data_IF_301541241072
#
_entry.id   IF_301541241072
#
_cell.length_a   1.000
_cell.length_b   1.000
_cell.length_c   1.000
_cell.angle_alpha   90.00
_cell.angle_beta   90.00
_cell.angle_gamma   90.00
#
_symmetry.space_group_name_H-M   'P 1'
#
loop_
_entity.id
_entity.type
_entity.pdbx_description
1 polymer ?
#
# COMPACT_ATOMS: atom_id res chain seq x y z
N UNK A 1 1.18 -21.19 3.58
CA UNK A 1 2.66 -21.64 3.09
C UNK A 1 3.30 -20.31 2.82
N UNK A 2 4.14 -19.92 3.86
CA UNK A 2 4.98 -19.47 3.49
C UNK A 2 6.00 -19.32 1.83
N UNK A 3 5.84 -18.72 0.67
CA UNK A 3 6.40 -19.13 -0.34
C UNK A 3 7.67 -18.79 0.00
N UNK A 4 8.44 -18.56 -1.28
CA UNK A 4 9.85 -18.14 -1.26
C UNK A 4 9.93 -16.64 -0.95
N UNK A 5 11.09 -16.29 0.08
CA UNK A 5 11.46 -14.78 1.00
C UNK A 5 12.10 -14.01 0.39
N UNK A 6 12.58 -14.38 -0.72
CA UNK A 6 13.31 -13.26 -1.69
C UNK A 6 13.30 -14.02 -3.20
N UNK A 7 13.08 -12.52 -4.44
CA UNK A 7 13.13 -13.11 -5.19
C UNK A 7 14.58 -12.11 -6.06
N UNK A 8 14.66 -12.84 -7.25
CA UNK A 8 15.81 -12.61 -8.09
C UNK A 8 15.24 -11.39 -8.69
N UNK A 9 15.92 -9.67 -8.60
CA UNK A 9 15.67 -8.84 -9.70
C UNK A 9 17.61 -8.90 -10.57
N UNK A 10 17.42 -8.03 -11.65
CA UNK A 10 18.47 -8.77 -12.88
C UNK A 10 19.44 -8.46 -12.06
N UNK A 11 20.44 -7.74 -11.12
CA UNK A 11 21.06 -7.51 -10.14
C UNK A 11 21.59 -7.44 -8.87
N UNK A 12 20.24 -7.93 -8.43
CA UNK A 12 20.16 -8.39 -6.73
C UNK A 12 19.18 -8.95 -5.97
N UNK A 13 19.11 -9.83 -4.85
CA UNK A 13 18.30 -10.25 -4.01
C UNK A 13 17.20 -9.37 -3.30
N UNK A 14 16.09 -9.72 -4.04
CA UNK A 14 15.26 -8.42 -3.06
C UNK A 14 14.06 -9.12 -2.19
N UNK A 15 13.21 -8.61 -1.12
CA UNK A 15 12.29 -9.27 0.18
C UNK A 15 10.87 -9.33 -0.86
N UNK A 16 10.63 -10.43 -0.68
CA UNK A 16 9.28 -11.07 -1.18
C UNK A 16 8.13 -10.50 -0.16
N UNK A 17 7.90 -10.13 0.43
CA UNK A 17 7.27 -9.80 1.63
C UNK A 17 8.44 -8.18 2.37
N UNK A 18 6.84 -7.08 2.42
CA UNK A 18 6.88 -6.08 3.21
C UNK A 18 5.75 -5.86 4.14
N UNK A 19 5.74 -4.41 4.70
CA UNK A 19 4.36 -4.07 5.12
C UNK A 19 4.55 -2.71 4.58
N UNK A 20 3.30 -2.50 4.82
CA UNK A 20 2.71 -0.82 3.70
C UNK A 20 2.41 0.33 4.71
N UNK A 21 1.90 1.19 4.64
CA UNK A 21 1.90 2.12 5.48
C UNK A 21 0.65 2.11 6.43
N UNK A 22 -0.29 1.25 6.43
CA UNK A 22 -1.39 0.51 7.26
C UNK A 22 -0.88 -0.16 7.71
N UNK A 23 -0.09 -1.13 7.67
CA UNK A 23 0.37 -2.05 8.41
C UNK A 23 -0.11 -3.15 7.95
N UNK A 24 -0.22 -3.21 6.41
CA UNK A 24 -0.87 -4.39 5.86
C UNK A 24 0.73 -5.23 5.53
N UNK A 25 0.35 -6.65 5.90
CA UNK A 25 1.18 -7.67 5.09
C UNK A 25 1.78 -7.59 3.51
N UNK A 26 2.32 -6.99 2.30
CA UNK A 26 2.52 -6.87 1.17
C UNK A 26 3.42 -8.02 0.67
N UNK A 27 2.63 -8.74 -0.63
CA UNK A 27 3.81 -9.97 -0.94
C UNK A 27 4.08 -8.94 -2.49
N UNK A 28 5.69 -9.04 -2.52
CA UNK A 28 6.48 -8.73 -3.58
C UNK A 28 6.84 -9.70 -4.53
N UNK A 29 6.92 -9.52 -5.86
CA UNK A 29 7.93 -10.56 -6.92
C UNK A 29 7.95 -9.66 -8.19
N UNK A 30 9.13 -10.23 -8.95
CA UNK A 30 9.57 -9.63 -10.42
C UNK A 30 8.22 -9.52 -11.11
N UNK A 31 7.16 -10.47 -10.96
CA UNK A 31 6.06 -10.15 -11.77
C UNK A 31 4.97 -8.69 -11.53
N UNK A 32 5.59 -7.89 -10.32
CA UNK A 32 5.42 -6.63 -9.98
C UNK A 32 5.82 -5.59 -10.69
N UNK A 33 5.25 -4.38 -10.86
CA UNK A 33 5.92 -3.12 -11.39
C UNK A 33 7.13 -2.48 -10.48
N UNK A 34 8.35 -2.85 -10.50
CA UNK A 34 9.71 -2.19 -10.26
C UNK A 34 9.39 -0.25 -9.98
N UNK A 35 9.07 0.50 -10.70
CA UNK A 35 8.74 1.92 -10.64
C UNK A 35 7.23 2.13 -9.52
N UNK A 36 6.59 0.94 -9.36
CA UNK A 36 5.05 1.35 -8.52
C UNK A 36 5.86 2.35 -6.95
N UNK A 37 4.50 2.16 -6.38
CA UNK A 37 4.90 3.28 -5.36
C UNK A 37 4.99 2.34 -3.78
N UNK A 38 4.96 1.23 -3.87
CA UNK A 38 5.21 0.20 -3.24
C UNK A 38 5.83 -1.08 -4.35
N UNK A 39 7.32 -0.68 -4.39
CA UNK A 39 8.16 -1.52 -5.55
C UNK A 39 8.00 -2.88 -5.80
N UNK A 40 7.72 -3.59 -6.66
CA UNK A 40 7.48 -5.29 -7.21
C UNK A 40 6.57 -5.54 -5.94
N UNK A 41 5.41 -4.99 -6.00
CA UNK A 41 3.90 -5.36 -4.97
C UNK A 41 3.26 -6.12 -5.66
N UNK A 42 3.05 -6.92 -5.60
CA UNK A 42 1.88 -7.47 -6.44
C UNK A 42 0.10 -8.07 -5.96
N UNK A 43 0.40 -8.39 -4.54
CA UNK A 43 -0.75 -8.99 -3.64
C UNK A 43 -0.77 -8.49 -1.96
N UNK A 44 -1.79 -8.53 -1.78
CA UNK A 44 -2.57 -7.87 -0.60
C UNK A 44 -2.25 -10.20 0.29
N UNK A 45 -0.98 -9.37 0.64
CA UNK A 45 -1.29 -11.40 1.72
C UNK A 45 -1.93 -11.27 2.84
N UNK A 46 -1.91 -10.62 3.56
CA UNK A 46 -2.68 -10.24 5.19
C UNK A 46 -2.69 -8.61 5.57
N UNK A 47 -4.30 -8.87 5.17
CA UNK A 47 -4.62 -7.09 5.91
C UNK A 47 -4.16 -7.17 7.45
N UNK A 48 -4.42 -5.48 7.79
CA UNK A 48 -3.87 -5.00 9.27
C UNK A 48 -5.10 -5.72 10.13
N UNK A 49 -6.20 -5.98 9.58
CA UNK A 49 -7.47 -6.25 10.39
C UNK A 49 -6.99 -7.34 10.67
N UNK A 50 -6.91 -8.47 9.76
CA UNK A 50 -6.37 -9.86 9.54
C UNK A 50 -5.04 -10.44 10.75
N UNK A 51 -4.24 -9.04 10.41
CA UNK A 51 -3.08 -9.57 11.24
C UNK A 51 -3.29 -9.15 12.93
N UNK A 52 -3.97 -8.61 13.00
CA UNK A 52 -4.79 -8.14 14.84
C UNK A 52 -5.35 -8.99 15.40
N UNK A 53 -6.38 -9.97 14.37
CA UNK A 53 -7.06 -11.43 14.64
C UNK A 53 -6.81 -11.83 13.88
N UNK A 54 -5.58 -12.83 13.81
CA UNK A 54 -5.44 -13.99 12.29
C UNK A 54 -6.15 -14.99 12.25
N UNK A 55 -6.81 -15.85 11.49
CA UNK A 55 -7.17 -16.89 11.53
C UNK A 55 -6.03 -17.78 11.62
N UNK A 56 -6.32 -19.23 11.91
CA UNK A 56 -5.56 -20.11 11.62
C UNK A 56 -4.64 -20.56 9.98
N UNK A 57 -5.23 -19.87 9.00
CA UNK A 57 -4.32 -19.97 8.12
C UNK A 57 -3.97 -18.47 7.63
N UNK A 58 -3.76 -17.23 8.24
CA UNK A 58 -4.04 -16.46 7.74
C UNK A 58 -1.71 -16.17 8.00
N UNK A 59 -1.27 -15.44 6.95
CA UNK A 59 -0.04 -15.24 6.70
C UNK A 59 0.21 -14.35 7.91
N UNK A 60 1.12 -14.36 9.27
CA UNK A 60 1.43 -13.17 10.07
C UNK A 60 2.50 -12.74 10.04
N UNK A 61 3.22 -11.37 10.09
CA UNK A 61 4.47 -10.82 10.29
C UNK A 61 5.50 -12.05 10.76
N UNK A 62 4.80 -12.56 12.12
CA UNK A 62 6.11 -13.50 12.73
C UNK A 62 5.85 -14.45 12.29
N UNK A 63 5.35 -15.11 11.87
CA UNK A 63 5.36 -15.96 10.90
C UNK A 63 6.48 -16.05 9.63
N UNK A 64 6.58 -14.77 9.18
CA UNK A 64 7.61 -14.36 8.29
C UNK A 64 8.95 -14.31 8.77
N UNK A 65 8.77 -13.42 9.88
CA UNK A 65 10.39 -12.93 10.38
C UNK A 65 10.68 -14.48 11.47
N UNK A 66 9.94 -15.37 11.52
CA UNK A 66 10.74 -16.56 12.40
C UNK A 66 11.74 -17.07 10.86
N UNK A 67 10.71 -17.54 9.88
CA UNK A 67 11.27 -18.01 8.56
C UNK A 67 12.30 -17.26 8.09
N UNK A 68 12.32 -15.78 8.39
CA UNK A 68 13.70 -15.58 7.82
C UNK A 68 15.04 -15.71 8.63
N UNK A 69 14.91 -15.64 9.68
CA UNK A 69 15.73 -15.65 10.75
C UNK A 69 16.19 -16.78 10.70
N UNK A 70 15.29 -17.88 10.73
CA UNK A 70 15.97 -19.37 10.07
C UNK A 70 17.07 -19.23 9.19
N UNK A 71 16.48 -19.09 7.13
CA UNK A 71 16.97 -18.77 6.21
C UNK A 71 18.11 -17.79 6.41
N UNK A 72 17.83 -16.89 7.21
CA UNK A 72 19.23 -15.91 6.92
C UNK A 72 20.87 -16.38 7.24
N UNK A 73 20.77 -17.38 8.58
CA UNK A 73 21.71 -18.20 8.73
C UNK A 73 22.44 -19.23 7.81
N UNK A 74 21.71 -19.67 6.64
CA UNK A 74 22.18 -20.29 5.51
C UNK A 74 22.28 -19.38 4.12
N UNK A 75 21.79 -18.36 4.18
CA UNK A 75 21.10 -17.77 2.76
C UNK A 75 21.68 -16.53 2.49
N UNK A 76 22.71 -16.00 2.60
CA UNK A 76 23.34 -14.52 2.28
C UNK A 76 22.35 -13.99 1.22
N UNK A 77 21.75 -14.16 0.46
CA UNK A 77 20.45 -13.13 -0.73
C UNK A 77 19.89 -13.25 0.66
N UNK A 78 19.02 -13.84 1.62
CA UNK A 78 18.06 -13.34 2.35
C UNK A 78 18.25 -12.34 3.82
N UNK A 79 19.52 -12.42 3.73
CA UNK A 79 20.35 -11.82 4.90
C UNK A 79 20.36 -10.25 4.67
N UNK A 80 20.89 -10.00 3.21
CA UNK A 80 20.73 -8.83 1.96
C UNK A 80 19.19 -8.31 1.92
N UNK A 81 18.74 -9.42 2.38
CA UNK A 81 17.06 -8.74 1.60
C UNK A 81 16.40 -8.15 2.89
N UNK A 82 16.67 -9.11 3.46
CA UNK A 82 16.37 -8.11 5.17
C UNK A 82 17.85 -8.27 6.24
N UNK A 83 17.77 -7.04 6.00
CA UNK A 83 18.73 -6.44 6.95
C UNK A 83 18.24 -6.91 8.24
N UNK A 84 19.17 -7.35 9.64
CA UNK A 84 18.39 -7.12 10.76
C UNK A 84 17.39 -8.23 11.26
N UNK A 85 16.77 -8.91 9.96
CA UNK A 85 15.96 -9.91 10.18
C UNK A 85 14.90 -9.12 10.08
N UNK A 86 14.71 -8.28 9.23
CA UNK A 86 13.20 -6.97 9.65
C UNK A 86 12.80 -6.77 8.22
N UNK A 87 11.26 -7.11 8.55
CA UNK A 87 10.38 -6.59 7.26
C UNK A 87 10.53 -5.23 6.62
N UNK A 88 10.74 -4.65 5.60
CA UNK A 88 10.71 -2.96 5.24
C UNK A 88 9.36 -2.42 5.58
N UNK A 89 9.18 -1.39 5.94
CA UNK A 89 7.88 -0.66 5.82
C UNK A 89 8.29 0.46 4.80
N UNK A 90 7.12 0.57 3.82
CA UNK A 90 6.18 0.73 2.26
C UNK A 90 5.85 2.52 2.90
N UNK A 91 6.29 3.29 2.23
CA UNK A 91 6.00 4.57 2.72
C UNK A 91 4.16 4.74 1.80
N UNK A 92 3.91 3.96 1.72
CA UNK A 92 2.37 3.82 0.52
C UNK A 92 2.10 3.14 1.21
N UNK A 93 0.28 3.09 1.72
CA UNK A 93 -0.77 1.68 1.30
C UNK A 93 -0.75 0.92 -0.04
N UNK A 94 -1.05 0.12 0.18
CA UNK A 94 -0.91 -1.27 -0.85
C UNK A 94 -2.47 -0.72 -2.18
N UNK A 95 -1.90 -1.06 -3.20
CA UNK A 95 -3.52 -1.10 -3.71
C UNK A 95 -3.10 -1.81 -5.08
N UNK A 96 -3.92 -2.58 -5.76
CA UNK A 96 -3.48 -3.96 -6.72
C UNK A 96 -2.99 -2.95 -8.04
N UNK A 97 -1.84 -3.42 -8.50
CA UNK A 97 -2.01 -3.13 -9.85
C UNK A 97 -2.49 -3.73 -11.04
N UNK A 98 -2.97 -2.56 -11.05
CA UNK A 98 -3.92 -2.59 -12.53
C UNK A 98 -3.30 -1.17 -13.44
N UNK A 99 -3.15 -1.62 -15.06
CA UNK A 99 -2.65 -1.06 -15.99
C UNK A 99 -3.92 0.20 -16.18
N UNK A 100 -3.40 1.51 -15.60
CA UNK A 100 -4.45 3.04 -16.19
C UNK A 100 -4.29 2.86 -17.56
N UNK A 101 -5.81 2.94 -18.19
CA UNK A 101 -5.47 3.04 -19.81
C UNK A 101 -6.15 4.05 -20.08
N UNK A 102 -7.48 4.81 -18.92
CA UNK A 102 -8.00 6.21 -19.13
C UNK A 102 -7.21 7.20 -19.26
N UNK A 103 -7.30 7.82 -19.84
CA UNK A 103 -6.72 9.77 -19.81
C UNK A 103 -6.67 10.55 -18.51
N UNK A 104 -5.65 10.56 -17.94
CA UNK A 104 -5.22 11.38 -17.15
C UNK A 104 -6.20 12.55 -16.36
N UNK A 105 -6.74 13.24 -17.65
CA UNK A 105 -7.34 14.54 -17.26
C UNK A 105 -8.78 13.93 -17.15
N UNK A 106 -9.33 12.71 -17.43
CA UNK A 106 -10.38 12.34 -17.29
C UNK A 106 -10.57 11.53 -15.91
N UNK A 107 -9.36 10.66 -15.43
CA UNK A 107 -9.43 10.68 -13.86
C UNK A 107 -9.49 11.81 -13.15
N UNK A 108 -8.94 13.03 -13.54
CA UNK A 108 -8.76 13.78 -12.80
C UNK A 108 -9.95 14.92 -12.39
N UNK A 109 -10.69 14.65 -13.04
CA UNK A 109 -11.85 15.44 -13.44
C UNK A 109 -13.15 14.48 -12.84
N UNK A 110 -13.07 12.93 -12.96
CA UNK A 110 -14.05 12.02 -12.27
C UNK A 110 -13.66 12.42 -10.62
N UNK A 111 -12.30 12.50 -9.96
CA UNK A 111 -11.50 12.59 -8.70
C UNK A 111 -12.16 14.02 -8.10
N UNK A 112 -12.55 14.83 -9.17
CA UNK A 112 -12.45 16.76 -8.61
C UNK A 112 -14.18 16.36 -8.30
N UNK A 113 -15.11 15.37 -9.45
CA UNK A 113 -16.64 15.27 -9.43
C UNK A 113 -17.01 14.55 -7.91
N UNK A 114 -16.37 14.11 -8.03
CA UNK A 114 -16.97 12.79 -6.66
C UNK A 114 -16.94 13.41 -5.32
N UNK A 115 -16.66 14.74 -5.04
CA UNK A 115 -17.15 15.33 -3.34
C UNK A 115 -18.68 15.86 -3.53
N UNK A 116 -18.83 15.74 -4.67
CA UNK A 116 -20.64 17.01 -5.32
C UNK A 116 -21.07 15.13 -5.69
N UNK A 117 -21.18 14.36 -5.23
CA UNK A 117 -21.80 13.10 -5.09
C UNK A 117 -22.39 12.83 -4.68
N UNK A 118 -23.29 12.01 -4.41
CA UNK A 118 -24.23 10.84 -3.13
C UNK A 118 -24.74 10.09 -3.66
N UNK A 119 -24.76 8.58 -2.36
CA UNK A 119 -25.93 8.18 -2.93
C UNK A 119 -24.93 6.88 -4.40
N UNK A 120 -25.87 6.21 -4.65
CA UNK A 120 -25.24 5.35 -6.08
C UNK A 120 -24.52 5.93 -6.87
N UNK A 121 -24.55 7.90 -7.33
CA UNK A 121 -23.58 8.16 -8.40
C UNK A 121 -22.30 8.18 -7.37
N UNK A 122 -22.34 8.52 -6.11
CA UNK A 122 -20.62 8.41 -5.56
C UNK A 122 -20.29 6.84 -6.04
N UNK A 123 -20.83 5.78 -5.17
CA UNK A 123 -20.68 4.59 -5.76
C UNK A 123 -20.04 3.93 -7.00
N UNK A 124 -20.77 4.51 -7.98
CA UNK A 124 -20.39 3.89 -9.44
C UNK A 124 -19.37 4.89 -9.96
N UNK A 125 -19.36 6.13 -9.28
CA UNK A 125 -17.61 6.78 -9.85
C UNK A 125 -16.65 6.32 -9.52
N UNK A 126 -16.71 5.95 -8.06
CA UNK A 126 -15.46 5.03 -7.21
C UNK A 126 -15.37 3.64 -7.76
N UNK A 127 -16.61 2.61 -7.96
CA UNK A 127 -16.06 1.71 -8.66
C UNK A 127 -15.45 1.72 -9.97
N UNK A 128 -15.93 3.06 -10.49
CA UNK A 128 -15.44 2.71 -12.09
C UNK A 128 -13.80 3.31 -11.87
N UNK A 129 -13.59 3.96 -11.02
CA UNK A 129 -12.34 4.50 -10.86
C UNK A 129 -11.20 3.12 -10.35
N UNK A 130 -11.84 2.40 -9.52
CA UNK A 130 -11.06 1.08 -8.86
C UNK A 130 -11.23 0.06 -9.96
N UNK A 131 -11.79 0.01 -11.58
CA UNK A 131 -12.10 -0.67 -12.39
C UNK A 131 -10.76 -0.32 -13.39
N UNK A 132 -10.65 1.16 -13.17
CA UNK A 132 -9.66 1.74 -14.05
C UNK A 132 -8.12 1.77 -13.04
N UNK A 133 -7.90 1.66 -12.13
CA UNK A 133 -6.98 1.41 -11.20
C UNK A 133 -6.87 2.15 -10.39
N UNK A 134 -7.68 3.17 -9.70
CA UNK A 134 -7.09 4.32 -9.27
C UNK A 134 -8.59 3.59 -7.57
N UNK A 135 -7.50 4.02 -6.76
CA UNK A 135 -8.37 3.55 -5.72
C UNK A 135 -7.99 4.78 -4.55
N UNK A 136 -9.65 5.10 -3.71
CA UNK A 136 -9.36 6.04 -2.70
C UNK A 136 -8.04 5.66 -2.01
N UNK A 137 -7.33 6.48 -1.56
CA UNK A 137 -6.27 6.40 -0.10
C UNK A 137 -7.38 6.01 1.32
N UNK A 138 -6.56 4.63 1.80
CA UNK A 138 -7.25 4.35 2.89
C UNK A 138 -7.04 5.15 3.95
N UNK A 139 -8.08 5.13 5.01
CA UNK A 139 -7.93 6.26 6.75
C UNK A 139 -6.87 5.23 7.26
N UNK A 140 -5.88 6.19 7.50
CA UNK A 140 -4.39 6.17 8.50
C UNK A 140 -4.22 6.96 9.37
N UNK A 141 -3.93 5.90 10.61
CA UNK A 141 -4.14 7.40 11.92
C UNK A 141 -2.66 7.83 12.17
N UNK A 142 -1.85 7.93 11.17
CA UNK A 142 -0.95 8.29 10.80
C UNK A 142 -0.78 9.36 9.95
N UNK A 143 0.01 10.48 10.29
CA UNK A 143 -0.13 11.44 8.94
C UNK A 143 1.14 11.21 8.56
N UNK A 144 1.07 10.90 6.88
CA UNK A 144 2.24 10.90 6.00
C UNK A 144 2.87 12.00 4.95
N UNK A 145 3.12 12.98 4.44
CA UNK A 145 2.80 13.65 3.56
C UNK A 145 3.10 13.58 2.11
N UNK A 146 3.39 12.13 1.87
CA UNK A 146 3.21 10.85 0.53
C UNK A 146 1.39 11.24 0.13
N UNK A 147 1.32 11.10 0.99
CA UNK A 147 -0.75 10.78 0.78
C UNK A 147 -1.62 11.73 1.09
N UNK A 148 -0.91 12.77 2.31
CA UNK A 148 -1.70 14.03 2.78
C UNK A 148 -1.19 14.87 2.74
N UNK A 149 -2.46 15.24 3.07
CA UNK A 149 -2.55 17.68 2.88
C UNK A 149 -3.26 17.38 4.05
N UNK A 150 -2.35 18.63 5.33
CA UNK A 150 -2.99 19.39 6.24
C UNK A 150 -3.87 20.35 5.52
N UNK A 151 -5.66 20.18 6.29
CA UNK A 151 -6.41 21.32 6.27
C UNK A 151 -5.83 22.62 7.26
N UNK A 152 -5.45 23.66 6.79
CA UNK A 152 -5.11 25.05 7.44
C UNK A 152 -3.44 24.89 7.37
N UNK A 153 -3.09 26.44 8.27
CA UNK A 153 -1.48 26.57 8.56
C UNK A 153 -1.51 26.25 9.85
N UNK A 154 -1.94 24.86 10.49
CA UNK A 154 -1.67 24.19 11.75
C UNK A 154 -1.03 23.10 11.33
N UNK A 155 -0.23 22.61 12.45
CA UNK A 155 0.52 21.21 12.95
C UNK A 155 -0.45 20.50 12.44
N UNK A 156 -0.53 19.38 11.75
CA UNK A 156 -1.72 17.87 11.84
C UNK A 156 -0.86 16.98 13.31
N UNK A 157 -1.48 16.90 14.11
CA UNK A 157 -1.17 15.95 14.89
C UNK A 157 -2.43 14.69 15.37
N UNK A 158 -1.96 13.26 15.51
CA UNK A 158 -2.56 12.22 15.60
C UNK A 158 -3.49 12.38 16.64
N UNK A 159 -4.50 11.72 16.77
CA UNK A 159 -5.11 10.86 15.55
C UNK A 159 -5.64 11.49 13.91
N UNK A 160 -5.69 11.12 13.06
CA UNK A 160 -6.40 12.49 11.98
C UNK A 160 -7.48 11.90 11.10
N UNK A 161 -8.02 13.11 11.16
CA UNK A 161 -9.50 12.68 10.10
C UNK A 161 -9.34 13.17 9.16
N UNK A 162 -10.32 12.79 8.01
CA UNK A 162 -10.19 12.96 6.83
C UNK A 162 -11.55 13.67 6.39
N UNK A 163 -10.65 15.10 6.04
CA UNK A 163 -11.74 16.19 5.43
C UNK A 163 -12.45 15.71 3.79
N UNK A 164 -11.11 15.44 2.97
CA UNK A 164 -11.72 15.21 1.68
C UNK A 164 -10.48 13.58 1.35
N UNK A 165 -11.48 12.78 0.35
CA UNK A 165 -10.67 11.56 -0.33
C UNK A 165 -9.82 11.80 -0.47
N UNK A 166 -8.29 11.24 -0.65
CA UNK A 166 -7.26 11.38 -1.44
C UNK A 166 -7.60 9.96 -2.76
N UNK A 167 -6.77 10.07 -3.63
CA UNK A 167 -7.10 9.01 -4.95
C UNK A 167 -5.80 8.76 -5.00
N UNK A 168 -4.81 6.94 -5.30
CA UNK A 168 -4.25 6.92 -5.82
C UNK A 168 -3.75 5.50 -6.66
N UNK A 169 -3.25 5.53 -7.55
CA UNK A 169 -2.64 4.10 -8.38
C UNK A 169 -1.90 3.28 -8.01
N UNK A 170 -1.09 1.93 -8.19
CA UNK A 170 0.17 2.03 -7.68
C UNK A 170 1.38 2.20 -8.12
N UNK A 171 0.79 3.35 -9.15
CA UNK A 171 2.57 3.85 -9.60
C UNK A 171 2.24 5.43 -9.07
N UNK A 172 1.53 6.12 -8.89
CA UNK A 172 1.19 7.57 -8.41
C UNK A 172 0.21 8.06 -7.59
N UNK A 173 0.27 9.22 -6.95
CA UNK A 173 -0.57 9.88 -6.11
C UNK A 173 -1.69 11.07 -7.10
N UNK A 174 -2.73 10.64 -7.62
CA UNK A 174 -3.68 11.47 -8.46
C UNK A 174 -4.24 12.92 -7.29
N UNK A 175 -4.23 12.63 -6.10
CA UNK A 175 -4.97 13.74 -5.27
C UNK A 175 -4.14 13.16 -3.93
N UNK A 176 -3.64 14.10 -3.08
CA UNK A 176 -3.67 13.89 -1.83
C UNK A 176 -5.19 13.66 -0.49
N UNK A 177 -5.12 13.41 0.72
CA UNK A 177 -6.08 13.26 1.27
C UNK A 177 -5.72 14.30 2.03
N UNK A 178 -7.28 15.09 1.77
CA UNK A 178 -7.14 16.48 3.00
C UNK A 178 -7.14 15.83 4.13
N UNK A 179 -6.73 15.98 5.04
CA UNK A 179 -6.83 15.55 6.90
C UNK A 179 -6.51 16.91 8.18
N UNK A 180 -7.21 16.71 8.80
CA UNK A 180 -6.74 17.51 10.06
C UNK A 180 -6.79 16.43 11.65
N UNK A 181 -6.29 17.37 12.29
CA UNK A 181 -6.59 16.79 13.89
C UNK A 181 -8.16 16.31 14.00
N UNK A 182 -8.13 14.97 14.57
CA UNK A 182 -9.37 14.70 14.71
C UNK A 182 -10.25 15.84 16.33
#
# INVERSE_FOLDING_TARGET
>A
MIGELTFQDATCSKPAYCIDLVGNLVRCSSAGPEQGLIPFAIELASSADELACPYPWTLTTDAVLERIALVSESQASTRDAYPHNKLKTAAYPFVPHIEVTEDEQLIIRAIELYPTLTGENATAVREQLEVSGVFMIPSVDVFSPNIHEAAGDGLTVPPIKTVTAGWMSSMKVYRKALVRSA
#
